data_IF_254447345313
#
_entry.id   IF_254447345313
#
_cell.length_a   1.000
_cell.length_b   1.000
_cell.length_c   1.000
_cell.angle_alpha   90.00
_cell.angle_beta   90.00
_cell.angle_gamma   90.00
#
_symmetry.space_group_name_H-M   'P 1'
#
loop_
_entity.id
_entity.type
_entity.pdbx_description
1 polymer ?
#
# COMPACT_ATOMS: atom_id res chain seq x y z
N UNK A 1 -52.16 20.84 22.38
CA UNK A 1 -51.95 21.34 20.93
C UNK A 1 -51.20 20.13 20.15
N UNK A 2 -51.96 19.27 19.81
CA UNK A 2 -51.21 18.24 18.32
C UNK A 2 -50.07 18.88 17.23
N UNK A 3 -49.15 18.57 17.28
CA UNK A 3 -49.15 17.28 15.99
C UNK A 3 -48.23 16.47 16.12
N UNK A 4 -48.19 15.14 15.89
CA UNK A 4 -47.67 14.07 15.77
C UNK A 4 -47.33 13.82 14.06
N UNK A 5 -46.30 13.38 13.13
CA UNK A 5 -46.02 13.34 12.09
C UNK A 5 -45.70 11.71 11.63
N UNK A 6 -46.43 11.24 10.67
CA UNK A 6 -46.48 9.84 11.16
C UNK A 6 -45.51 9.11 10.43
N UNK A 7 -45.38 7.72 11.19
CA UNK A 7 -44.91 6.67 10.75
C UNK A 7 -45.04 6.32 8.90
N UNK A 8 -43.64 5.82 8.52
CA UNK A 8 -43.63 4.95 7.32
C UNK A 8 -43.69 3.42 7.57
N UNK A 9 -44.79 3.03 7.31
CA UNK A 9 -44.90 1.45 6.96
C UNK A 9 -44.59 1.04 5.52
N UNK A 10 -44.01 -0.32 5.41
CA UNK A 10 -44.97 -1.22 4.19
C UNK A 10 -44.18 -0.88 2.90
N UNK A 11 -42.87 -1.62 2.83
CA UNK A 11 -42.66 -2.41 1.74
C UNK A 11 -42.49 -3.61 1.74
N UNK A 12 -43.57 -4.83 1.36
CA UNK A 12 -42.99 -6.47 1.43
C UNK A 12 -42.57 -6.16 0.35
N UNK A 13 -41.33 -6.80 0.28
CA UNK A 13 -40.77 -7.65 -0.42
C UNK A 13 -41.43 -8.97 -0.76
N UNK A 14 -42.19 -9.65 -1.74
CA UNK A 14 -42.26 -11.22 -2.17
C UNK A 14 -41.09 -11.60 -3.22
N UNK A 15 -40.96 -12.49 -3.18
CA UNK A 15 -39.65 -13.21 -3.05
C UNK A 15 -40.20 -14.60 -4.64
N UNK A 16 -39.55 -13.57 -5.86
CA UNK A 16 -40.52 -14.74 -6.94
C UNK A 16 -39.54 -15.70 -7.24
N UNK A 17 -39.40 -17.15 -7.04
CA UNK A 17 -38.49 -17.87 -7.16
C UNK A 17 -39.06 -18.68 -8.73
N UNK A 18 -38.15 -18.08 -9.54
CA UNK A 18 -38.67 -19.07 -11.13
C UNK A 18 -37.43 -19.72 -11.45
N UNK A 19 -37.77 -21.46 -11.23
CA UNK A 19 -36.98 -22.47 -11.57
C UNK A 19 -37.25 -22.77 -12.99
N UNK A 20 -36.67 -22.80 -14.01
CA UNK A 20 -36.53 -23.50 -15.15
C UNK A 20 -35.40 -23.68 -15.48
N UNK A 21 -35.48 -25.35 -15.68
CA UNK A 21 -35.03 -26.28 -16.09
C UNK A 21 -33.93 -25.95 -17.48
N UNK A 22 -33.21 -27.03 -17.93
CA UNK A 22 -32.60 -27.32 -18.82
C UNK A 22 -31.62 -28.14 -18.51
N UNK A 23 -31.36 -29.29 -18.36
CA UNK A 23 -30.69 -30.41 -18.78
C UNK A 23 -30.54 -30.81 -20.22
N UNK A 24 -29.37 -30.80 -21.23
CA UNK A 24 -29.28 -31.35 -21.88
C UNK A 24 -28.23 -32.44 -21.95
N UNK A 25 -28.37 -33.67 -22.14
CA UNK A 25 -26.83 -34.61 -22.27
C UNK A 25 -27.19 -34.91 -23.66
N UNK A 26 -26.18 -35.15 -24.40
CA UNK A 26 -25.69 -35.71 -25.56
C UNK A 26 -24.37 -36.01 -25.93
N UNK A 27 -24.08 -36.50 -26.85
CA UNK A 27 -23.85 -38.21 -26.75
C UNK A 27 -22.39 -38.08 -26.94
N UNK A 28 -21.85 -39.87 -26.68
CA UNK A 28 -20.57 -40.53 -26.96
C UNK A 28 -20.50 -40.29 -28.57
N UNK A 29 -19.52 -39.99 -28.95
CA UNK A 29 -19.12 -39.77 -30.24
C UNK A 29 -17.49 -40.73 -30.38
N UNK A 30 -17.40 -41.63 -31.12
CA UNK A 30 -16.08 -42.70 -30.90
C UNK A 30 -15.07 -42.33 -32.18
N UNK A 31 -14.05 -42.14 -31.75
CA UNK A 31 -12.77 -42.81 -31.99
C UNK A 31 -11.84 -41.44 -33.47
N UNK A 32 -10.79 -41.73 -33.88
CA UNK A 32 -9.96 -42.53 -33.75
C UNK A 32 -8.05 -42.55 -33.29
N UNK A 33 -7.81 -43.45 -32.68
CA UNK A 33 -6.41 -43.79 -32.64
C UNK A 33 -5.28 -43.74 -33.82
N UNK A 34 -4.56 -42.96 -34.06
CA UNK A 34 -3.37 -43.00 -34.32
C UNK A 34 -1.90 -41.90 -33.89
N UNK A 35 -1.05 -42.54 -33.34
CA UNK A 35 0.75 -42.22 -33.58
C UNK A 35 0.78 -40.87 -33.04
N UNK A 36 1.38 -40.92 -31.96
CA UNK A 36 3.05 -40.86 -32.23
C UNK A 36 3.64 -41.09 -30.68
N UNK A 37 4.05 -42.77 -30.65
CA UNK A 37 5.70 -42.91 -29.80
C UNK A 37 6.67 -42.37 -30.79
N UNK A 38 7.09 -41.31 -30.50
CA UNK A 38 8.42 -41.19 -29.97
C UNK A 38 9.49 -39.96 -29.24
N UNK A 39 10.78 -40.95 -28.53
CA UNK A 39 11.21 -40.30 -28.00
C UNK A 39 11.29 -38.77 -27.16
N UNK A 40 11.98 -39.11 -25.73
CA UNK A 40 13.15 -39.16 -25.08
C UNK A 40 13.38 -39.27 -23.56
N UNK A 41 13.67 -39.38 -23.35
CA UNK A 41 14.59 -39.65 -21.53
C UNK A 41 15.38 -37.97 -21.63
N UNK A 42 14.48 -37.65 -20.38
CA UNK A 42 15.14 -36.34 -19.78
C UNK A 42 15.17 -36.26 -17.97
N UNK A 43 15.89 -36.90 -17.35
CA UNK A 43 15.75 -36.70 -15.85
C UNK A 43 16.02 -35.59 -15.03
N UNK A 44 15.18 -35.04 -14.11
CA UNK A 44 15.94 -34.62 -13.02
C UNK A 44 16.54 -32.87 -13.49
N UNK A 45 15.55 -32.30 -13.67
CA UNK A 45 15.74 -30.52 -13.13
C UNK A 45 14.06 -29.85 -13.04
N UNK A 46 13.51 -29.79 -11.83
CA UNK A 46 12.35 -28.49 -11.76
C UNK A 46 11.52 -29.37 -10.30
N UNK A 47 12.10 -28.86 -9.15
CA UNK A 47 11.61 -28.49 -8.19
C UNK A 47 12.44 -27.40 -6.87
N UNK A 48 13.09 -26.37 -7.75
CA UNK A 48 13.61 -24.99 -7.28
C UNK A 48 12.35 -23.83 -7.27
N UNK A 49 10.92 -23.76 -6.60
CA UNK A 49 10.89 -22.53 -6.44
C UNK A 49 11.62 -21.78 -5.60
N UNK A 50 11.60 -20.36 -5.80
CA UNK A 50 12.46 -19.10 -4.97
C UNK A 50 13.81 -19.14 -5.51
N UNK A 51 14.26 -18.58 -6.34
CA UNK A 51 14.71 -17.11 -6.29
C UNK A 51 14.63 -16.18 -7.64
N UNK A 52 13.86 -15.21 -7.15
CA UNK A 52 13.29 -13.88 -8.27
C UNK A 52 13.49 -13.21 -7.49
N UNK A 53 14.70 -12.89 -6.85
CA UNK A 53 14.98 -11.41 -6.92
C UNK A 53 16.35 -11.06 -7.74
N UNK A 54 15.39 -10.71 -9.02
CA UNK A 54 16.18 -10.13 -10.39
C UNK A 54 16.27 -8.34 -9.75
N UNK A 55 17.41 -8.20 -8.63
CA UNK A 55 17.77 -7.15 -8.81
C UNK A 55 18.51 -6.61 -9.71
N UNK A 56 17.89 -6.33 -11.55
CA UNK A 56 18.73 -5.29 -12.09
C UNK A 56 19.46 -3.74 -12.18
N UNK A 57 20.33 -3.84 -11.82
CA UNK A 57 21.42 -2.97 -11.50
C UNK A 57 21.47 -2.32 -12.77
N UNK A 58 20.88 -0.90 -13.21
CA UNK A 58 21.46 -0.63 -14.66
C UNK A 58 22.79 0.46 -14.08
N UNK A 59 23.91 0.05 -14.17
CA UNK A 59 25.30 0.86 -14.16
C UNK A 59 25.12 2.18 -14.84
N UNK A 60 24.65 3.41 -14.37
CA UNK A 60 24.49 4.28 -14.99
C UNK A 60 26.19 4.86 -14.89
N UNK A 61 27.09 5.76 -15.87
CA UNK A 61 27.79 6.11 -16.02
C UNK A 61 28.21 7.56 -14.73
N UNK A 62 27.08 8.32 -14.30
CA UNK A 62 27.37 8.78 -12.82
C UNK A 62 26.93 8.52 -11.23
N UNK A 63 27.22 6.67 -11.47
CA UNK A 63 26.87 6.65 -9.71
C UNK A 63 25.48 6.69 -9.22
N UNK A 64 24.93 6.83 -10.10
CA UNK A 64 23.16 6.60 -10.16
C UNK A 64 23.01 5.11 -10.23
N UNK A 65 22.56 4.53 -8.65
CA UNK A 65 22.24 3.08 -8.71
C UNK A 65 20.15 3.25 -8.66
N UNK A 66 19.72 3.12 -9.77
CA UNK A 66 18.03 2.81 -10.25
C UNK A 66 17.90 1.13 -9.72
N UNK A 67 16.83 1.52 -8.86
CA UNK A 67 16.73 0.02 -8.25
C UNK A 67 15.37 -0.52 -9.02
N UNK A 68 14.97 -1.39 -9.61
CA UNK A 68 13.81 -1.62 -10.30
C UNK A 68 13.06 -2.94 -9.67
N UNK A 69 12.11 -3.52 -9.01
CA UNK A 69 11.87 -4.52 -8.35
C UNK A 69 10.62 -5.03 -9.03
N UNK A 70 10.12 -5.96 -9.24
CA UNK A 70 8.89 -6.77 -9.88
C UNK A 70 8.09 -7.49 -9.19
N UNK A 71 7.21 -7.45 -8.85
CA UNK A 71 6.00 -8.62 -8.48
C UNK A 71 4.67 -8.48 -9.34
N UNK A 72 4.38 -9.47 -9.91
CA UNK A 72 3.16 -10.00 -10.92
C UNK A 72 3.13 -8.87 -12.15
N UNK A 73 2.33 -7.89 -12.12
CA UNK A 73 2.32 -6.88 -12.53
C UNK A 73 2.95 -5.33 -12.42
N UNK A 74 2.94 -5.36 -10.96
CA UNK A 74 3.29 -4.23 -10.20
C UNK A 74 4.96 -4.34 -10.44
N UNK A 75 5.40 -2.81 -10.44
CA UNK A 75 6.99 -2.50 -10.71
C UNK A 75 6.95 -1.70 -9.56
N UNK A 76 8.35 -1.71 -8.47
CA UNK A 76 8.26 -1.02 -7.73
C UNK A 76 9.83 0.00 -8.75
N UNK A 77 9.56 1.17 -8.49
CA UNK A 77 11.34 2.00 -9.11
C UNK A 77 11.54 2.39 -8.01
N UNK A 78 13.32 2.37 -7.07
CA UNK A 78 13.61 2.91 -6.13
C UNK A 78 14.50 4.30 -6.72
N UNK A 79 14.42 5.53 -7.31
CA UNK A 79 15.09 6.66 -7.84
C UNK A 79 16.48 7.08 -7.37
N UNK A 80 17.34 6.70 -7.43
CA UNK A 80 18.86 7.19 -6.58
C UNK A 80 18.76 8.75 -6.66
N UNK A 81 19.33 9.49 -5.54
CA UNK A 81 19.19 10.98 -5.01
C UNK A 81 19.46 11.99 -6.20
N UNK A 82 19.30 13.28 -5.72
CA UNK A 82 20.02 14.28 -6.04
C UNK A 82 20.85 15.23 -5.06
N UNK A 83 22.16 15.25 -4.82
CA UNK A 83 22.89 15.45 -3.43
C UNK A 83 22.22 16.82 -3.11
N UNK A 84 20.82 16.84 -2.55
CA UNK A 84 20.67 18.29 -2.18
C UNK A 84 20.99 18.49 -0.40
N UNK A 85 22.52 18.71 -0.11
CA UNK A 85 23.40 19.63 0.53
C UNK A 85 23.55 19.22 2.06
N UNK A 86 21.85 18.64 2.51
CA UNK A 86 21.90 18.28 3.87
C UNK A 86 20.85 17.58 4.33
N UNK A 87 20.38 16.86 3.89
CA UNK A 87 19.30 15.36 3.84
C UNK A 87 19.32 14.62 2.33
N UNK A 88 19.36 13.18 2.39
CA UNK A 88 19.21 12.29 1.54
C UNK A 88 17.99 11.89 1.54
N UNK A 89 17.58 12.37 0.07
CA UNK A 89 16.02 11.86 -0.85
C UNK A 89 15.53 11.31 -1.70
N UNK A 90 15.43 9.99 -1.11
CA UNK A 90 15.21 8.74 -2.32
C UNK A 90 13.41 9.40 -3.01
N UNK A 91 13.64 9.09 -4.45
CA UNK A 91 11.99 8.28 -4.57
C UNK A 91 11.56 7.69 -5.21
N UNK A 92 10.33 6.92 -4.45
CA UNK A 92 9.39 5.73 -4.47
C UNK A 92 8.62 5.72 -5.71
N UNK A 93 8.73 5.03 -6.60
CA UNK A 93 7.58 5.41 -7.78
C UNK A 93 6.92 3.68 -7.58
N UNK A 94 5.44 3.49 -7.11
CA UNK A 94 5.29 2.20 -7.57
C UNK A 94 4.01 2.32 -9.14
N UNK A 95 4.15 1.42 -9.45
CA UNK A 95 3.16 1.39 -10.55
C UNK A 95 2.81 0.31 -11.49
N UNK A 96 1.56 0.30 -11.68
CA UNK A 96 0.45 -0.95 -12.31
C UNK A 96 -0.06 -1.04 -13.42
N UNK A 97 1.10 -0.64 -14.66
CA UNK A 97 0.67 -0.34 -15.63
C UNK A 97 0.58 1.42 -16.07
N UNK A 98 0.20 1.81 -17.14
CA UNK A 98 -0.07 3.53 -17.05
C UNK A 98 -1.12 4.07 -16.01
N UNK A 99 -2.17 3.54 -15.36
CA UNK A 99 -3.67 3.70 -14.93
C UNK A 99 -2.98 3.77 -13.59
N UNK A 100 -1.96 3.31 -12.70
CA UNK A 100 -1.58 3.76 -11.69
C UNK A 100 -0.34 3.90 -11.31
N UNK A 101 -0.10 5.02 -10.07
CA UNK A 101 1.09 5.48 -9.63
C UNK A 101 1.34 6.44 -9.18
N UNK A 102 1.36 5.20 -8.11
CA UNK A 102 1.92 5.87 -6.08
C UNK A 102 3.12 6.29 -5.99
N UNK A 103 3.10 7.63 -5.80
CA UNK A 103 4.55 7.94 -5.46
C UNK A 103 4.93 8.43 -3.94
N UNK A 104 6.09 8.37 -3.28
CA UNK A 104 6.76 8.56 -2.26
C UNK A 104 8.25 8.89 -2.13
N UNK A 105 8.51 9.76 -0.99
CA UNK A 105 9.73 10.09 -0.70
C UNK A 105 10.21 9.47 0.88
N UNK A 106 11.33 8.93 0.56
CA UNK A 106 12.37 8.45 1.69
C UNK A 106 12.84 9.64 2.10
N UNK A 107 12.72 9.79 3.05
CA UNK A 107 14.05 11.15 4.38
C UNK A 107 14.90 10.44 5.09
N UNK A 108 15.86 9.85 5.14
CA UNK A 108 16.51 9.48 5.81
C UNK A 108 17.77 10.59 6.50
N UNK A 109 17.83 10.17 7.94
CA UNK A 109 18.50 10.80 8.52
C UNK A 109 20.03 10.81 8.02
N UNK A 110 21.02 12.34 8.59
CA UNK A 110 22.45 12.16 8.36
C UNK A 110 22.87 11.08 8.87
N UNK A 111 23.91 9.84 7.75
CA UNK A 111 24.01 9.03 7.84
C UNK A 111 23.82 7.74 6.93
N UNK A 112 22.96 7.65 5.85
CA UNK A 112 22.50 7.04 4.73
C UNK A 112 21.68 5.82 4.98
N UNK A 113 21.10 5.78 5.93
CA UNK A 113 19.98 4.78 6.46
C UNK A 113 19.25 4.10 4.93
N UNK A 114 19.46 2.91 5.02
CA UNK A 114 19.21 2.20 3.27
C UNK A 114 17.91 1.37 3.72
N UNK A 115 16.90 2.13 3.23
CA UNK A 115 15.59 0.91 2.79
C UNK A 115 15.88 0.41 1.52
N UNK A 116 15.29 -1.07 2.16
CA UNK A 116 15.25 -2.19 1.11
C UNK A 116 13.53 -2.71 1.13
N UNK A 117 13.48 -2.49 -0.12
CA UNK A 117 12.35 -3.33 -0.22
C UNK A 117 12.12 -4.98 -1.12
N UNK A 118 11.47 -5.53 -0.94
CA UNK A 118 11.50 -7.31 -1.28
C UNK A 118 10.22 -7.29 -1.94
N UNK A 119 10.10 -8.31 -3.17
CA UNK A 119 9.03 -8.51 -3.25
C UNK A 119 8.51 -10.01 -2.66
N UNK A 120 7.26 -9.90 -1.96
CA UNK A 120 6.57 -10.52 -1.26
C UNK A 120 6.50 -11.59 -2.30
N UNK A 121 5.93 -12.89 -1.01
CA UNK A 121 5.14 -13.92 -1.83
C UNK A 121 3.94 -14.07 -2.52
N UNK A 122 3.31 -12.60 -2.63
CA UNK A 122 2.22 -12.11 -2.47
C UNK A 122 2.20 -11.41 -4.21
N UNK A 123 1.37 -11.77 -5.21
CA UNK A 123 1.82 -11.10 -6.22
C UNK A 123 1.02 -9.63 -6.32
N UNK A 124 2.20 -8.64 -6.65
CA UNK A 124 2.12 -7.43 -6.87
C UNK A 124 2.14 -6.11 -5.20
N UNK A 125 2.78 -7.08 -4.70
CA UNK A 125 3.09 -6.59 -3.15
C UNK A 125 4.93 -6.21 -3.01
N UNK A 126 5.37 -5.40 -2.32
CA UNK A 126 6.58 -5.42 -1.87
C UNK A 126 6.27 -4.54 -0.59
N UNK A 127 7.17 -5.58 0.30
CA UNK A 127 7.74 -5.13 1.64
C UNK A 127 9.02 -4.53 1.96
N UNK A 128 9.10 -3.73 3.08
CA UNK A 128 10.21 -3.25 3.39
C UNK A 128 10.23 -2.75 4.77
N UNK A 129 11.92 -2.48 5.04
CA UNK A 129 12.08 -1.78 6.01
C UNK A 129 12.49 -0.77 6.30
N UNK A 130 11.86 0.48 7.29
CA UNK A 130 11.78 1.58 7.41
C UNK A 130 12.80 2.05 8.81
N UNK A 131 14.44 2.06 8.39
CA UNK A 131 15.27 2.41 9.93
C UNK A 131 14.53 3.74 10.49
N UNK A 132 14.72 3.60 11.97
CA UNK A 132 14.47 4.40 12.95
C UNK A 132 14.77 5.96 12.23
N UNK A 133 13.89 7.21 12.40
CA UNK A 133 14.34 8.52 12.19
C UNK A 133 14.51 8.64 10.40
N UNK A 134 13.39 7.53 9.79
CA UNK A 134 13.71 7.96 8.46
C UNK A 134 11.78 8.21 8.21
N UNK A 135 11.76 9.42 7.49
CA UNK A 135 10.79 9.60 7.19
C UNK A 135 10.21 9.09 5.84
N UNK A 136 9.19 8.72 5.65
CA UNK A 136 8.27 7.98 4.29
C UNK A 136 7.06 9.18 4.38
N UNK A 137 7.33 9.74 2.58
CA UNK A 137 5.94 10.89 2.60
C UNK A 137 5.15 10.24 1.17
N UNK A 138 4.08 9.90 1.00
CA UNK A 138 3.50 9.61 0.17
C UNK A 138 2.14 10.73 -0.54
N UNK A 139 2.37 11.12 -1.80
CA UNK A 139 1.67 12.20 -2.51
C UNK A 139 0.34 11.84 -2.50
N UNK A 140 -0.29 12.62 -2.03
CA UNK A 140 -2.20 12.30 -1.65
C UNK A 140 -2.49 12.87 -2.91
N UNK A 141 -1.99 13.64 -3.54
CA UNK A 141 -2.36 13.94 -5.13
C UNK A 141 -2.07 12.34 -6.27
N UNK A 142 -1.37 11.32 -6.05
CA UNK A 142 -0.94 10.31 -6.62
C UNK A 142 -1.91 9.14 -6.38
N UNK A 143 -2.27 8.43 -7.54
CA UNK A 143 -2.93 7.60 -7.39
C UNK A 143 -4.91 7.41 -7.02
N UNK A 144 -5.39 8.67 -7.39
CA UNK A 144 -7.27 9.19 -7.02
C UNK A 144 -7.08 9.36 -5.45
N UNK A 145 -8.26 9.21 -4.95
CA UNK A 145 -8.47 9.16 -3.78
C UNK A 145 -8.33 8.16 -2.40
N UNK A 146 -7.99 8.51 -1.30
CA UNK A 146 -6.89 7.83 -0.20
C UNK A 146 -8.13 7.67 1.03
N UNK A 147 -8.14 6.44 1.61
CA UNK A 147 -8.84 6.21 2.83
C UNK A 147 -8.32 5.13 3.33
N UNK A 148 -9.22 5.07 4.44
CA UNK A 148 -8.02 4.18 5.99
C UNK A 148 -7.34 5.03 7.07
N UNK A 149 -6.47 4.32 7.42
CA UNK A 149 -5.79 5.07 8.48
C UNK A 149 -6.48 5.51 9.70
N UNK A 150 -5.86 6.45 10.74
CA UNK A 150 -6.64 6.28 12.19
C UNK A 150 -7.92 7.01 12.28
N UNK A 151 -8.95 6.87 12.85
CA UNK A 151 -10.17 7.39 13.24
C UNK A 151 -9.83 8.98 13.73
N UNK A 152 -10.02 10.05 13.19
CA UNK A 152 -10.01 11.08 13.65
C UNK A 152 -11.72 11.42 14.34
N UNK A 153 -11.77 12.89 15.36
CA UNK A 153 -12.72 13.51 15.30
C UNK A 153 -13.57 13.71 14.16
N UNK A 154 -12.78 14.52 13.35
CA UNK A 154 -13.28 14.81 12.05
C UNK A 154 -12.80 14.34 11.06
N UNK A 155 -14.04 13.07 10.87
CA UNK A 155 -12.82 12.09 9.63
C UNK A 155 -13.79 12.85 8.39
N UNK A 156 -13.31 13.79 7.33
CA UNK A 156 -13.39 13.46 6.38
C UNK A 156 -12.55 12.36 5.69
N UNK A 157 -13.83 12.06 4.44
CA UNK A 157 -13.51 11.14 3.52
C UNK A 157 -14.19 11.81 1.99
N UNK A 158 -12.62 11.77 1.05
CA UNK A 158 -11.33 11.16 1.49
C UNK A 158 -10.43 11.81 2.22
N UNK A 159 -9.46 11.23 2.90
CA UNK A 159 -8.51 11.95 3.71
C UNK A 159 -7.23 12.88 2.93
N UNK A 160 -7.55 12.30 1.69
CA UNK A 160 -6.95 13.91 0.91
C UNK A 160 -7.33 15.25 1.90
N UNK A 161 -8.73 15.34 2.11
CA UNK A 161 -8.58 16.92 2.15
C UNK A 161 -8.70 16.72 3.92
N UNK A 162 -8.43 15.76 4.75
CA UNK A 162 -8.17 15.71 6.52
C UNK A 162 -6.82 16.78 6.45
N UNK A 163 -6.80 16.91 7.65
CA UNK A 163 -5.56 17.65 8.27
C UNK A 163 -5.12 16.93 9.41
N UNK A 164 -4.09 16.21 9.71
CA UNK A 164 -3.32 16.00 11.04
C UNK A 164 -1.79 16.28 11.14
N UNK A 165 -1.99 17.18 12.26
CA UNK A 165 -0.42 17.42 12.86
C UNK A 165 0.08 16.50 13.31
N UNK A 166 1.85 16.89 13.16
CA UNK A 166 2.36 15.47 12.95
C UNK A 166 2.09 14.96 15.00
N UNK A 167 1.65 13.50 15.24
CA UNK A 167 1.93 12.79 16.32
C UNK A 167 1.28 11.33 16.59
N UNK A 168 1.68 10.69 17.71
CA UNK A 168 1.89 9.58 17.77
C UNK A 168 0.98 8.70 17.46
N UNK A 169 1.07 7.73 16.55
CA UNK A 169 0.14 6.80 16.10
C UNK A 169 0.15 5.61 16.94
N UNK A 170 -0.88 6.09 18.11
CA UNK A 170 -1.83 5.81 19.42
C UNK A 170 -2.72 5.97 19.65
N UNK A 171 -3.84 5.09 19.84
CA UNK A 171 -4.82 5.31 20.47
C UNK A 171 -5.26 5.78 21.17
N UNK A 172 -6.17 7.04 21.14
CA UNK A 172 -6.62 8.22 22.15
C UNK A 172 -7.89 8.58 22.19
N UNK A 173 -8.07 9.12 23.70
CA UNK A 173 -9.76 8.99 23.84
C UNK A 173 -9.65 10.51 23.14
N UNK A 174 -10.82 10.36 22.35
CA UNK A 174 -11.27 11.42 21.33
C UNK A 174 -12.02 12.32 21.98
N UNK A 175 -12.32 12.50 22.76
CA UNK A 175 -12.78 12.94 24.10
C UNK A 175 -12.38 14.18 24.72
N UNK A 176 -11.08 14.13 24.77
CA UNK A 176 -9.78 13.98 25.25
C UNK A 176 -8.97 15.20 24.78
N UNK A 177 -8.71 14.44 23.64
CA UNK A 177 -8.71 15.55 22.60
C UNK A 177 -8.93 15.39 21.24
N UNK A 178 -9.64 16.24 20.43
CA UNK A 178 -10.63 16.27 19.50
C UNK A 178 -9.67 16.28 18.14
N UNK A 179 -8.80 17.12 18.19
CA UNK A 179 -7.55 16.91 16.98
C UNK A 179 -6.66 15.81 17.26
N UNK A 180 -6.73 15.07 18.05
CA UNK A 180 -5.71 13.97 18.60
C UNK A 180 -6.64 12.73 17.38
N UNK A 181 -5.59 11.70 16.90
CA UNK A 181 -5.92 10.14 16.60
C UNK A 181 -6.67 9.62 17.72
N UNK A 182 -7.64 8.63 17.69
CA UNK A 182 -8.15 8.63 18.60
C UNK A 182 -8.33 7.20 18.35
N UNK A 183 -9.50 6.01 18.56
CA UNK A 183 -9.46 4.61 18.47
C UNK A 183 -8.65 4.09 16.80
N UNK A 184 -7.29 3.67 17.27
CA UNK A 184 -6.45 3.19 16.12
C UNK A 184 -7.39 1.93 15.33
N UNK A 185 -7.74 2.09 14.51
CA UNK A 185 -8.18 0.39 14.06
C UNK A 185 -6.89 -0.33 13.09
N UNK A 186 -6.42 0.55 12.14
CA UNK A 186 -5.40 -0.06 11.05
C UNK A 186 -4.57 0.94 10.74
N UNK A 187 -3.20 0.39 10.43
CA UNK A 187 -2.70 1.04 10.16
C UNK A 187 -2.27 0.94 8.19
N UNK A 188 -3.50 1.14 7.54
CA UNK A 188 -3.50 0.76 6.19
C UNK A 188 -4.30 2.00 5.82
N UNK A 189 -3.98 2.14 4.68
CA UNK A 189 -4.35 3.24 3.44
C UNK A 189 -4.33 2.79 2.13
N UNK A 190 -5.35 2.76 0.97
CA UNK A 190 -5.79 2.41 0.08
C UNK A 190 -6.54 3.75 -0.63
N UNK A 191 -6.29 3.42 -1.88
CA UNK A 191 -6.38 4.96 -2.79
C UNK A 191 -7.51 4.16 -3.81
N UNK A 192 -8.55 5.09 -3.99
CA UNK A 192 -9.43 4.33 -5.61
C UNK A 192 -8.80 4.11 -6.81
N UNK A 193 -7.32 4.25 -7.09
CA UNK A 193 -7.09 3.78 -8.06
C UNK A 193 -6.60 1.97 -8.14
N UNK A 194 -6.38 1.45 -6.63
CA UNK A 194 -5.83 -0.05 -6.32
C UNK A 194 -4.82 0.41 -5.45
N UNK A 195 -3.85 1.27 -5.42
CA UNK A 195 -2.67 1.13 -4.37
C UNK A 195 -3.06 1.25 -3.05
N UNK A 196 -2.02 0.20 -2.19
CA UNK A 196 -2.09 0.80 -0.43
C UNK A 196 -0.80 0.69 -0.01
N UNK A 197 -0.81 1.17 1.21
CA UNK A 197 -0.02 1.14 2.65
C UNK A 197 -0.15 0.71 3.43
N UNK A 198 0.65 -0.49 3.80
CA UNK A 198 -0.05 -0.93 4.80
C UNK A 198 1.51 -0.69 6.26
N UNK A 199 1.41 -0.39 7.24
CA UNK A 199 2.16 -0.92 8.65
C UNK A 199 2.04 -2.66 8.96
N UNK A 200 3.04 -3.18 8.83
CA UNK A 200 3.13 -4.62 9.36
C UNK A 200 3.12 -4.88 10.66
N UNK A 201 3.84 -3.79 11.32
CA UNK A 201 4.14 -4.19 12.92
C UNK A 201 3.58 -3.08 13.93
N UNK A 202 3.56 -3.53 14.96
CA UNK A 202 3.50 -2.12 16.23
C UNK A 202 4.53 -1.11 15.94
N UNK A 203 5.69 -1.17 15.63
CA UNK A 203 6.87 -0.47 15.71
C UNK A 203 6.65 1.12 16.16
N UNK A 204 6.88 1.59 16.96
CA UNK A 204 6.12 3.18 17.14
C UNK A 204 6.74 4.06 15.68
N UNK A 205 5.61 4.91 15.60
CA UNK A 205 5.60 5.96 14.42
C UNK A 205 4.67 6.69 14.57
N UNK A 206 5.37 7.97 13.42
CA UNK A 206 4.12 9.54 14.02
C UNK A 206 3.80 9.67 12.66
N UNK A 207 2.47 9.86 12.59
CA UNK A 207 1.65 10.44 11.54
C UNK A 207 1.30 11.37 11.58
N UNK A 208 1.70 12.10 9.79
CA UNK A 208 0.93 13.42 9.51
C UNK A 208 0.41 13.19 8.18
N UNK A 209 -0.69 14.05 7.97
CA UNK A 209 -1.74 14.55 6.80
C UNK A 209 -1.56 16.13 6.28
N UNK A 210 -1.37 16.27 5.26
CA UNK A 210 -1.50 17.47 4.99
C UNK A 210 -1.07 18.63 5.70
N UNK A 211 -0.06 18.61 6.26
CA UNK A 211 0.48 19.38 6.94
C UNK A 211 2.20 19.76 6.75
N UNK A 212 2.82 21.07 6.41
CA UNK A 212 4.02 21.01 6.30
C UNK A 212 4.57 20.27 7.21
N UNK A 213 5.91 19.69 6.85
CA UNK A 213 7.00 19.54 7.66
C UNK A 213 7.20 20.11 8.72
N UNK A 214 7.19 19.66 10.00
CA UNK A 214 7.85 20.63 11.42
C UNK A 214 9.22 19.80 10.94
N UNK A 215 10.56 20.99 11.11
CA UNK A 215 11.40 21.17 11.20
C UNK A 215 12.18 22.27 10.73
N UNK A 216 12.46 22.96 11.38
CA UNK A 216 13.34 24.06 11.27
C UNK A 216 14.29 24.01 10.14
N UNK A 217 14.43 25.79 9.87
CA UNK A 217 15.23 26.43 9.03
C UNK A 217 15.72 25.18 7.70
N UNK A 218 15.40 25.37 6.76
CA UNK A 218 16.20 25.75 5.48
C UNK A 218 15.20 25.46 4.25
N UNK A 219 15.11 26.50 3.44
CA UNK A 219 14.00 26.56 2.48
C UNK A 219 14.36 25.24 0.84
N UNK A 220 15.19 24.28 1.60
CA UNK A 220 15.64 23.92 0.05
C UNK A 220 14.72 22.19 0.19
N UNK A 221 14.02 22.42 0.80
CA UNK A 221 13.05 20.58 0.92
C UNK A 221 11.77 21.40 0.18
N UNK A 222 11.70 22.18 -0.20
CA UNK A 222 10.49 23.26 -0.38
C UNK A 222 9.17 22.44 -0.89
N UNK A 223 9.54 21.81 -1.70
CA UNK A 223 8.68 20.63 -3.01
C UNK A 223 8.38 19.66 -2.33
N UNK A 224 9.28 19.13 -1.71
CA UNK A 224 8.46 17.16 -1.23
C UNK A 224 7.64 17.82 0.26
N UNK A 225 7.83 19.02 0.82
CA UNK A 225 7.47 19.59 1.95
C UNK A 225 5.98 20.23 1.67
N UNK A 226 5.68 20.61 0.61
CA UNK A 226 4.29 21.59 -0.22
C UNK A 226 3.51 20.75 -0.60
N UNK A 227 3.82 19.59 -0.71
CA UNK A 227 2.90 18.90 -1.49
C UNK A 227 1.73 18.25 0.15
N UNK A 228 0.69 17.99 -0.77
CA UNK A 228 -0.70 17.36 0.08
C UNK A 228 0.08 15.69 -0.11
N UNK A 229 0.10 15.22 2.00
CA UNK A 229 1.16 13.97 1.78
C UNK A 229 0.87 13.37 3.30
N UNK A 230 0.75 12.01 2.76
CA UNK A 230 0.05 11.44 4.03
C UNK A 230 2.03 10.98 4.25
N UNK A 231 2.45 11.16 5.61
CA UNK A 231 3.64 11.13 5.99
C UNK A 231 4.14 9.93 7.34
N UNK A 232 4.50 8.72 7.48
CA UNK A 232 5.12 8.29 7.98
C UNK A 232 6.25 8.29 8.71
N UNK A 233 6.64 8.75 9.96
CA UNK A 233 7.91 8.19 10.57
C UNK A 233 8.27 7.42 11.59
N UNK A 234 9.30 6.34 11.53
CA UNK A 234 9.18 5.63 12.25
C UNK A 234 10.50 6.04 13.44
N UNK A 235 10.22 6.08 14.36
CA UNK A 235 10.27 6.35 15.94
C UNK A 235 11.48 6.05 16.12
N UNK A 236 12.68 6.54 16.51
CA UNK A 236 13.99 5.82 17.52
C UNK A 236 12.90 5.57 18.96
N UNK A 237 13.48 4.43 19.26
CA UNK A 237 13.29 4.02 20.87
C UNK A 237 13.29 2.25 21.28
N UNK A 238 12.96 1.96 20.33
CA UNK A 238 12.15 0.60 20.55
C UNK A 238 13.27 -1.04 19.92
N UNK A 239 14.09 -0.09 19.17
CA UNK A 239 15.04 -1.48 18.55
C UNK A 239 14.63 -1.84 17.59
N UNK A 240 13.05 -1.86 16.80
CA UNK A 240 12.46 -2.53 15.79
C UNK A 240 12.53 -1.46 14.82
N UNK A 241 12.70 -1.71 13.49
CA UNK A 241 12.35 -0.74 12.51
C UNK A 241 10.98 -0.92 11.51
N UNK A 242 10.32 -0.19 11.60
CA UNK A 242 8.69 -0.04 10.66
C UNK A 242 8.70 -1.16 9.73
N UNK A 243 8.30 -1.68 9.67
CA UNK A 243 7.83 -2.81 8.72
C UNK A 243 6.75 -2.02 7.38
N UNK A 244 7.07 -2.01 6.48
CA UNK A 244 5.89 -1.58 5.64
C UNK A 244 5.50 -2.43 4.53
N UNK A 245 4.38 -2.33 3.98
CA UNK A 245 4.05 -3.24 2.93
C UNK A 245 3.49 -2.38 1.25
N UNK A 246 3.84 -2.17 0.41
CA UNK A 246 3.13 -1.68 -0.78
C UNK A 246 2.47 -2.43 -1.36
N UNK A 247 1.05 -2.60 -1.75
CA UNK A 247 0.84 -3.32 -2.80
C UNK A 247 -0.20 -2.44 -3.73
N UNK A 248 -0.03 -3.07 -5.30
CA UNK A 248 -1.21 -2.33 -6.13
C UNK A 248 -1.80 -3.71 -6.93
N UNK A 249 -3.10 -3.29 -7.06
CA UNK A 249 -3.90 -3.82 -8.43
C UNK A 249 -5.23 -3.01 -9.18
N UNK A 250 -5.44 -3.61 -10.14
CA UNK A 250 -6.58 -2.72 -10.89
C UNK A 250 -7.92 -2.66 -10.02
N UNK A 251 -7.92 -3.70 -8.93
CA UNK A 251 -9.09 -3.91 -8.07
C UNK A 251 -8.73 -3.72 -6.34
N UNK A 252 -9.55 -2.94 -6.36
CA UNK A 252 -9.30 -2.11 -4.67
C UNK A 252 -9.57 -3.24 -3.97
N UNK A 253 -10.85 -3.72 -3.98
CA UNK A 253 -10.84 -5.18 -2.95
C UNK A 253 -9.94 -5.97 -3.07
N UNK A 254 -9.38 -6.43 -4.33
CA UNK A 254 -8.22 -7.17 -4.05
C UNK A 254 -7.19 -6.99 -3.61
N UNK A 255 -6.73 -6.03 -3.12
CA UNK A 255 -5.77 -5.24 -2.78
C UNK A 255 -6.23 -5.32 -1.41
N UNK A 256 -7.44 -4.65 -0.54
CA UNK A 256 -7.70 -4.60 0.42
C UNK A 256 -7.53 -6.10 1.29
N UNK A 257 -7.93 -7.74 0.59
CA UNK A 257 -8.56 -8.90 0.65
C UNK A 257 -6.81 -8.59 0.88
N UNK A 258 -5.35 -9.13 0.37
CA UNK A 258 -4.03 -9.20 0.19
C UNK A 258 -3.17 -8.70 1.47
N UNK A 259 -3.84 -7.11 1.53
CA UNK A 259 -3.09 -6.45 2.85
C UNK A 259 -3.64 -7.19 3.98
N UNK A 260 -5.11 -7.63 4.32
CA UNK A 260 -5.42 -7.67 5.52
C UNK A 260 -4.79 -9.41 5.77
N UNK A 261 -4.63 -10.23 4.72
CA UNK A 261 -4.04 -11.33 4.97
C UNK A 261 -2.82 -11.28 5.25
N UNK A 262 -2.11 -10.17 4.84
CA UNK A 262 -0.30 -10.01 5.51
C UNK A 262 -0.15 -9.15 7.13
N UNK A 263 -1.37 -8.59 7.60
CA UNK A 263 -1.41 -8.35 8.98
C UNK A 263 -1.27 -9.50 9.77
N UNK A 264 -0.60 -9.28 11.15
CA UNK A 264 -0.38 -10.16 12.25
C UNK A 264 -1.79 -10.41 12.69
N UNK A 265 -2.23 -11.51 13.15
CA UNK A 265 -3.18 -11.61 13.73
C UNK A 265 -3.14 -10.86 14.97
N UNK A 266 -3.99 -10.21 15.48
CA UNK A 266 -4.72 -9.50 16.47
C UNK A 266 -4.76 -10.16 17.46
N UNK A 267 -3.73 -9.63 18.32
CA UNK A 267 -3.64 -10.77 19.76
C UNK A 267 -5.17 -10.34 21.08
#
# INVERSE_FOLDING_TARGET
KCEMVPSWSGARYSPTVSSAWKHEREPWGQRPRWALILLCLLPCVLAFPMLRVASIGLASASGMQVTVLRSGDATLTVLPQLPTGTNELSRLELALGPALLLQAWLIAPQGGARVTFEDEQEANCFGGEIPQGTQVRFSLASSGSWYGGPSTSRAFWPINSNRLSRQRYASNDFLSDREGIGSVLEALWITSSGASVAALNDAPMHISLNVACDYHETHELGAACAQEALALHAMGGGGDALRLQLCADTNVLTVHRRVLASLPPME
#
